data_IF_908412177075
#
_entry.id   IF_908412177075
#
_cell.length_a   1.000
_cell.length_b   1.000
_cell.length_c   1.000
_cell.angle_alpha   90.00
_cell.angle_beta   90.00
_cell.angle_gamma   90.00
#
_symmetry.space_group_name_H-M   'P 1'
#
loop_
_entity.id
_entity.type
_entity.pdbx_description
1 polymer ?
#
# COMPACT_ATOMS: atom_id res chain seq x y z
N UNK A 1 -30.22 -15.28 2.47
CA UNK A 1 -30.67 -13.56 2.85
C UNK A 1 -30.88 -12.83 1.51
N UNK A 2 -32.03 -12.02 1.00
CA UNK A 2 -31.74 -11.42 -0.07
C UNK A 2 -31.15 -10.26 -0.11
N UNK A 3 -30.13 -10.36 -1.11
CA UNK A 3 -29.24 -9.21 -1.45
C UNK A 3 -30.03 -7.57 -1.56
N UNK A 4 -30.34 -6.97 -0.92
CA UNK A 4 -30.57 -5.19 -1.13
C UNK A 4 -30.05 -4.90 -2.14
N UNK A 5 -30.98 -4.59 -3.30
CA UNK A 5 -30.81 -3.37 -4.14
C UNK A 5 -29.61 -2.18 -3.90
N UNK A 6 -29.48 -1.71 -2.41
CA UNK A 6 -28.43 -0.36 -2.01
C UNK A 6 -27.49 -0.98 -1.92
N UNK A 7 -27.04 -2.67 -1.62
CA UNK A 7 -26.26 -3.36 -1.44
C UNK A 7 -25.15 -2.70 -3.08
N UNK A 8 -25.60 -3.07 -3.87
CA UNK A 8 -25.01 -2.48 -5.27
C UNK A 8 -24.29 -1.39 -4.97
N UNK A 9 -24.69 -0.30 -4.45
CA UNK A 9 -23.97 1.00 -4.58
C UNK A 9 -22.50 1.09 -3.91
N UNK A 10 -22.28 -0.01 -3.24
CA UNK A 10 -21.03 -0.36 -2.52
C UNK A 10 -20.20 -0.78 -3.48
N UNK A 11 -19.75 -1.73 -4.11
CA UNK A 11 -18.97 -2.07 -5.09
C UNK A 11 -18.82 -1.47 -6.70
N UNK A 12 -20.06 -0.50 -6.56
CA UNK A 12 -19.98 0.57 -7.98
C UNK A 12 -19.42 1.56 -7.35
N UNK A 13 -19.25 1.93 -6.29
CA UNK A 13 -18.70 3.35 -5.51
C UNK A 13 -16.69 2.47 -5.36
N UNK A 14 -17.02 1.51 -5.52
CA UNK A 14 -15.57 1.00 -4.61
C UNK A 14 -14.46 1.09 -6.51
N UNK A 15 -15.42 0.53 -7.42
CA UNK A 15 -14.88 0.35 -9.07
C UNK A 15 -14.25 1.60 -8.99
N UNK A 16 -15.44 2.91 -8.99
CA UNK A 16 -15.59 4.45 -9.25
C UNK A 16 -14.53 5.14 -8.83
N UNK A 17 -14.09 4.71 -7.30
CA UNK A 17 -12.66 5.27 -6.80
C UNK A 17 -11.38 4.68 -7.61
N UNK A 18 -11.49 3.45 -7.89
CA UNK A 18 -10.12 2.85 -8.89
C UNK A 18 -10.23 3.43 -9.85
N UNK A 19 -11.21 3.88 -10.45
CA UNK A 19 -11.23 4.32 -12.03
C UNK A 19 -10.74 5.76 -11.91
N UNK A 20 -11.19 6.42 -11.00
CA UNK A 20 -10.89 7.79 -10.13
C UNK A 20 -9.09 7.94 -9.81
N UNK A 21 -9.24 7.16 -9.27
CA UNK A 21 -7.59 7.02 -9.10
C UNK A 21 -6.95 6.91 -9.96
N UNK A 22 -7.10 5.88 -11.16
CA UNK A 22 -6.42 5.84 -12.27
C UNK A 22 -6.33 7.38 -13.19
N UNK A 23 -7.32 7.71 -13.06
CA UNK A 23 -7.80 8.85 -14.14
C UNK A 23 -6.56 10.00 -12.99
N UNK A 24 -6.61 10.53 -11.80
CA UNK A 24 -5.31 11.29 -11.44
C UNK A 24 -4.15 10.80 -12.04
N UNK A 25 -3.42 9.41 -11.54
CA UNK A 25 -2.53 8.80 -12.06
C UNK A 25 -2.34 8.99 -13.43
N UNK A 26 -3.48 8.87 -14.58
CA UNK A 26 -2.55 9.50 -15.65
C UNK A 26 -2.61 11.10 -15.92
N UNK A 27 -3.03 11.90 -15.42
CA UNK A 27 -3.22 12.70 -15.01
C UNK A 27 -1.70 13.72 -14.68
N UNK A 28 -1.43 12.92 -13.75
CA UNK A 28 -0.16 13.07 -13.07
C UNK A 28 1.13 13.01 -14.05
N UNK A 29 0.86 12.11 -14.10
CA UNK A 29 1.98 11.58 -15.34
C UNK A 29 2.34 12.24 -16.61
N UNK A 30 0.99 12.85 -17.26
CA UNK A 30 1.53 13.93 -18.36
C UNK A 30 2.46 15.23 -17.89
N UNK A 31 2.84 15.53 -16.44
CA UNK A 31 3.67 16.18 -16.16
C UNK A 31 4.68 15.93 -16.36
N UNK A 32 5.95 16.84 -16.53
CA UNK A 32 7.18 16.69 -16.72
C UNK A 32 8.14 16.24 -15.78
N UNK A 33 9.09 15.81 -16.11
CA UNK A 33 10.05 15.19 -14.92
C UNK A 33 10.94 16.96 -13.99
N UNK A 34 10.85 17.01 -15.08
CA UNK A 34 12.07 18.49 -15.29
C UNK A 34 13.46 17.81 -16.17
N UNK A 35 15.04 18.48 -15.76
CA UNK A 35 16.36 18.42 -16.38
C UNK A 35 16.34 16.86 -16.05
N UNK A 36 17.54 16.71 -16.77
CA UNK A 36 17.96 15.10 -17.32
C UNK A 36 18.47 14.24 -16.13
N UNK A 37 19.07 15.57 -15.23
CA UNK A 37 19.74 15.26 -13.91
C UNK A 37 18.56 14.92 -12.91
N UNK A 38 17.47 15.72 -13.33
CA UNK A 38 16.43 15.41 -12.09
C UNK A 38 15.83 13.71 -12.47
N UNK A 39 15.80 13.70 -13.91
CA UNK A 39 14.90 12.62 -14.44
C UNK A 39 15.89 10.97 -14.10
N UNK A 40 17.36 11.49 -13.79
CA UNK A 40 18.59 10.04 -13.63
C UNK A 40 18.29 10.03 -12.05
N UNK A 41 18.47 11.34 -11.03
CA UNK A 41 17.69 10.89 -9.83
C UNK A 41 16.41 10.21 -9.26
N UNK A 42 15.82 10.87 -9.93
CA UNK A 42 14.06 9.93 -9.64
C UNK A 42 14.50 8.36 -10.52
N UNK A 43 15.01 8.11 -11.48
CA UNK A 43 15.67 6.41 -11.72
C UNK A 43 16.08 6.17 -10.33
N UNK A 44 17.43 6.81 -9.99
CA UNK A 44 17.82 6.48 -8.95
C UNK A 44 16.86 5.51 -7.62
N UNK A 45 15.73 6.10 -7.05
CA UNK A 45 15.04 6.47 -6.01
C UNK A 45 13.93 5.33 -6.32
N UNK A 46 13.31 5.45 -7.82
CA UNK A 46 12.70 4.31 -8.31
C UNK A 46 12.92 3.19 -8.09
N UNK A 47 13.84 2.95 -8.58
CA UNK A 47 14.84 1.32 -8.53
C UNK A 47 15.03 0.85 -6.88
N UNK A 48 15.53 1.79 -5.50
CA UNK A 48 15.69 1.87 -4.81
C UNK A 48 14.53 1.62 -4.14
N UNK A 49 13.31 1.89 -4.49
CA UNK A 49 11.98 1.86 -3.55
C UNK A 49 11.31 0.73 -4.25
N UNK A 50 11.47 -0.18 -5.39
CA UNK A 50 11.46 -1.02 -6.00
C UNK A 50 12.04 -2.35 -5.20
N UNK A 51 13.64 -1.87 -4.97
CA UNK A 51 14.56 -3.14 -4.14
C UNK A 51 14.28 -3.27 -3.14
N UNK A 52 13.38 -2.19 -2.18
CA UNK A 52 13.07 -2.11 -1.18
C UNK A 52 11.91 -2.90 -0.62
N UNK A 53 10.70 -2.43 -1.85
CA UNK A 53 9.64 -3.26 -1.93
C UNK A 53 9.76 -4.83 -1.95
N UNK A 54 10.59 -5.16 -2.83
CA UNK A 54 10.90 -6.73 -3.31
C UNK A 54 11.11 -7.37 -1.88
N UNK A 55 12.16 -6.57 -1.28
CA UNK A 55 12.67 -7.49 -0.31
C UNK A 55 11.72 -7.58 1.20
N UNK A 56 11.17 -6.56 1.06
CA UNK A 56 10.12 -6.35 2.29
C UNK A 56 8.89 -7.52 2.06
N UNK A 57 8.48 -7.59 0.86
CA UNK A 57 7.26 -8.54 0.55
C UNK A 57 7.70 -9.74 0.23
N UNK A 58 9.11 -9.61 0.56
CA UNK A 58 9.64 -11.29 0.35
C UNK A 58 9.56 -11.89 2.09
N UNK A 59 10.07 -10.74 2.68
CA UNK A 59 9.82 -11.25 4.23
C UNK A 59 8.56 -11.37 5.11
N UNK A 60 7.69 -10.54 4.35
CA UNK A 60 6.52 -10.28 4.66
C UNK A 60 5.44 -11.55 4.48
N UNK A 61 5.92 -11.66 3.05
CA UNK A 61 4.90 -13.31 2.11
C UNK A 61 5.44 -14.46 3.31
N UNK A 62 6.77 -14.69 4.00
CA UNK A 62 7.29 -15.91 4.80
C UNK A 62 6.03 -15.71 5.75
N UNK A 63 6.04 -14.46 6.52
CA UNK A 63 5.35 -14.47 7.66
C UNK A 63 3.85 -15.13 7.46
N UNK A 64 3.56 -14.05 6.69
CA UNK A 64 1.68 -14.65 5.76
C UNK A 64 1.97 -15.78 5.55
N UNK A 65 2.42 -16.97 5.17
CA UNK A 65 2.64 -18.27 5.00
C UNK A 65 2.82 -18.91 6.47
N UNK A 66 3.23 -18.38 6.97
CA UNK A 66 3.10 -19.06 8.61
C UNK A 66 1.84 -19.27 9.13
N UNK A 67 1.61 -17.28 9.16
CA UNK A 67 0.08 -17.22 9.54
C UNK A 67 -1.07 -17.91 9.18
N UNK A 68 -0.90 -17.93 7.79
CA UNK A 68 -2.11 -18.85 7.12
C UNK A 68 -2.17 -20.40 7.48
N UNK A 69 -0.79 -21.19 7.60
CA UNK A 69 -0.70 -22.28 7.82
C UNK A 69 -1.43 -22.38 9.61
N UNK A 70 -0.83 -21.43 10.11
CA UNK A 70 -1.71 -21.35 11.49
C UNK A 70 -3.31 -21.39 11.34
N UNK A 71 -3.73 -20.18 10.61
CA UNK A 71 -5.45 -20.23 10.92
C UNK A 71 -5.51 -21.58 9.93
N UNK A 72 -5.16 -22.31 9.45
CA UNK A 72 -5.62 -23.41 8.99
C UNK A 72 -5.66 -24.27 9.65
N UNK A 73 -4.82 -24.34 10.47
CA UNK A 73 -4.83 -25.42 11.44
C UNK A 73 -6.02 -25.30 12.61
N UNK A 74 -6.24 -23.85 12.99
CA UNK A 74 -6.86 -23.74 13.87
C UNK A 74 -8.58 -24.00 13.25
N UNK A 75 -8.62 -23.33 12.20
CA UNK A 75 -10.18 -23.93 11.20
C UNK A 75 -10.27 -25.78 10.72
N UNK A 76 -9.24 -25.91 10.17
CA UNK A 76 -9.68 -27.28 9.59
C UNK A 76 -9.04 -28.40 10.68
N UNK A 77 -7.78 -28.47 11.60
CA UNK A 77 -7.50 -29.28 12.66
C UNK A 77 -8.08 -29.05 13.80
N UNK A 78 -8.50 -28.16 14.16
CA UNK A 78 -9.03 -27.82 15.98
C UNK A 78 -10.28 -27.13 15.35
N UNK A 79 -11.04 -27.20 14.70
CA UNK A 79 -12.56 -26.37 14.26
C UNK A 79 -12.57 -25.17 15.25
N UNK A 80 -11.38 -24.38 15.50
CA UNK A 80 -12.20 -23.56 16.25
C UNK A 80 -12.43 -22.66 15.89
N UNK A 81 -12.34 -22.06 14.13
CA UNK A 81 -12.76 -21.16 13.58
C UNK A 81 -13.00 -21.75 12.25
N UNK A 82 -13.81 -20.56 11.85
CA UNK A 82 -14.56 -21.06 9.99
C UNK A 82 -13.72 -21.22 9.13
N UNK A 83 -13.87 -22.60 8.47
CA UNK A 83 -12.83 -22.33 7.25
C UNK A 83 -12.36 -21.24 6.17
N UNK A 84 -13.63 -20.06 6.03
CA UNK A 84 -12.86 -19.32 5.10
C UNK A 84 -11.77 -18.40 5.81
N UNK A 85 -11.77 -18.08 6.94
CA UNK A 85 -10.86 -17.32 7.96
C UNK A 85 -9.19 -17.40 7.20
N UNK A 86 -8.83 -18.44 7.03
CA UNK A 86 -7.38 -18.58 6.53
C UNK A 86 -7.48 -17.63 5.07
N UNK A 87 -8.21 -18.07 4.02
CA UNK A 87 -8.41 -17.18 2.61
C UNK A 87 -8.40 -15.42 2.45
N UNK A 88 -9.52 -15.47 3.37
CA UNK A 88 -9.90 -13.92 3.93
C UNK A 88 -8.64 -12.84 4.69
N UNK A 89 -8.08 -13.72 5.47
CA UNK A 89 -6.71 -13.05 5.58
C UNK A 89 -5.91 -12.79 5.21
N UNK A 90 -5.60 -13.74 3.98
CA UNK A 90 -4.42 -13.82 2.73
C UNK A 90 -4.94 -12.95 1.74
N UNK A 91 -6.27 -13.03 1.84
CA UNK A 91 -6.61 -11.42 0.44
C UNK A 91 -6.77 -9.83 0.75
N UNK A 92 -7.07 -9.86 2.26
CA UNK A 92 -6.70 -8.64 3.00
C UNK A 92 -5.57 -8.19 3.08
N UNK A 93 -4.29 -9.37 3.37
CA UNK A 93 -2.82 -9.12 2.99
C UNK A 93 -2.51 -8.67 1.98
N UNK A 94 -2.72 -9.44 0.36
CA UNK A 94 -2.66 -9.12 -0.54
C UNK A 94 -3.17 -7.91 -1.13
N UNK A 95 -4.63 -7.19 -0.55
CA UNK A 95 -4.83 -5.82 -1.15
C UNK A 95 -4.40 -4.91 -0.63
N UNK A 96 -4.31 -4.85 0.88
CA UNK A 96 -2.90 -3.68 1.81
C UNK A 96 -1.35 -3.85 0.82
N UNK A 97 -0.76 -5.10 0.90
CA UNK A 97 0.48 -5.06 -0.22
C UNK A 97 0.13 -4.31 -0.98
N UNK A 98 -0.92 -4.75 -2.33
CA UNK A 98 -1.13 -4.17 -3.74
C UNK A 98 -1.25 -2.28 -3.24
N UNK A 99 -1.86 -1.86 -2.44
CA UNK A 99 -2.19 -0.81 -2.02
C UNK A 99 -1.05 0.10 -1.95
N UNK A 100 0.37 -0.58 -1.48
CA UNK A 100 1.26 0.00 -1.14
C UNK A 100 2.02 -0.18 -1.73
N UNK A 101 2.72 -1.11 -2.66
CA UNK A 101 2.89 -1.34 -4.23
C UNK A 101 2.66 0.02 -5.01
N UNK A 102 1.17 0.12 -5.29
CA UNK A 102 0.53 1.09 -6.14
C UNK A 102 0.92 2.27 -5.31
N UNK A 103 0.73 2.71 -3.94
CA UNK A 103 1.13 3.98 -3.37
C UNK A 103 2.64 4.73 -3.52
N UNK A 104 3.26 3.51 -3.53
CA UNK A 104 4.91 3.90 -3.59
C UNK A 104 5.45 4.09 -4.80
N UNK A 105 4.63 3.36 -6.03
CA UNK A 105 4.75 3.41 -7.16
C UNK A 105 4.32 4.91 -7.50
N UNK A 106 2.87 5.28 -7.25
CA UNK A 106 2.58 6.25 -7.21
C UNK A 106 3.73 7.89 -6.98
N UNK A 107 3.92 7.56 -5.65
CA UNK A 107 5.05 8.79 -4.90
C UNK A 107 6.00 9.03 -5.45
N UNK A 108 7.12 7.90 -5.63
CA UNK A 108 8.10 8.01 -6.50
C UNK A 108 7.90 8.67 -8.00
N UNK A 109 6.65 8.20 -8.93
CA UNK A 109 6.75 9.11 -10.00
C UNK A 109 6.52 10.25 -9.89
N UNK A 110 5.49 10.99 -8.76
CA UNK A 110 5.03 12.04 -8.21
C UNK A 110 6.21 13.02 -7.97
N UNK A 111 7.37 12.65 -7.23
CA UNK A 111 8.18 13.63 -6.49
C UNK A 111 8.92 14.35 -7.37
N UNK A 112 9.83 14.36 -8.60
CA UNK A 112 9.88 14.91 -9.42
C UNK A 112 9.39 15.97 -10.31
N UNK A 113 8.08 15.59 -10.65
CA UNK A 113 7.64 16.27 -11.01
C UNK A 113 6.44 17.26 -10.52
N UNK A 114 7.02 17.11 -8.99
CA UNK A 114 6.35 18.51 -8.44
C UNK A 114 7.13 19.00 -8.48
N UNK A 115 8.58 18.59 -7.78
CA UNK A 115 9.36 19.60 -7.70
C UNK A 115 9.90 20.19 -8.96
N UNK A 116 10.15 19.59 -9.78
CA UNK A 116 9.96 20.27 -11.08
C UNK A 116 8.93 21.92 -11.53
N UNK A 117 7.42 21.22 -11.40
CA UNK A 117 6.58 22.03 -10.97
C UNK A 117 6.68 23.28 -10.10
N UNK A 118 6.45 23.05 -9.18
CA UNK A 118 6.99 24.22 -7.83
C UNK A 118 8.12 25.01 -8.06
N UNK A 119 8.85 24.94 -8.71
CA UNK A 119 10.25 25.55 -9.11
C UNK A 119 9.33 26.67 -10.35
N UNK A 120 8.17 26.03 -11.13
CA UNK A 120 7.31 27.19 -12.03
C UNK A 120 6.00 28.17 -11.01
N UNK A 121 5.57 27.63 -9.63
CA UNK A 121 4.77 27.69 -9.38
C UNK A 121 4.46 26.90 -8.24
N UNK A 122 4.03 27.46 -6.75
CA UNK A 122 4.00 26.67 -5.51
C UNK A 122 2.21 25.64 -5.81
N UNK A 123 1.01 26.48 -6.79
CA UNK A 123 -0.09 26.22 -6.66
C UNK A 123 0.03 24.70 -7.78
N UNK A 124 1.25 24.61 -8.54
CA UNK A 124 1.51 24.37 -9.64
C UNK A 124 1.88 22.78 -9.31
N UNK A 125 2.60 22.64 -8.08
CA UNK A 125 3.64 21.39 -6.81
C UNK A 125 2.44 21.14 -6.61
N UNK A 126 1.28 21.80 -5.50
CA UNK A 126 0.84 21.33 -4.89
C UNK A 126 -0.25 20.38 -5.38
N UNK A 127 -0.83 21.15 -6.63
CA UNK A 127 -1.91 20.50 -7.38
C UNK A 127 -1.19 18.93 -7.93
N UNK A 128 -0.42 18.64 -7.96
CA UNK A 128 0.60 17.28 -8.70
C UNK A 128 0.58 17.02 -7.14
N UNK A 129 1.04 17.25 -6.02
CA UNK A 129 1.05 16.79 -4.58
C UNK A 129 -0.42 15.95 -4.40
N UNK A 130 -1.25 17.00 -4.48
CA UNK A 130 -2.55 16.42 -4.01
C UNK A 130 -3.43 15.28 -4.97
N UNK A 131 -3.17 15.24 -6.58
CA UNK A 131 -3.19 14.10 -7.16
C UNK A 131 -2.33 13.09 -6.79
N UNK A 132 -1.72 13.14 -6.31
CA UNK A 132 -0.63 11.95 -6.08
C UNK A 132 -1.26 11.37 -4.38
N UNK A 133 -1.58 11.93 -3.44
CA UNK A 133 -1.90 11.96 -2.70
C UNK A 133 -3.44 11.20 -2.55
N UNK A 134 -4.18 11.62 -3.68
CA UNK A 134 -5.72 11.21 -4.07
C UNK A 134 -5.42 10.11 -4.60
N UNK A 135 -4.76 9.44 -5.43
CA UNK A 135 -4.20 8.21 -5.87
C UNK A 135 -4.50 7.43 -5.31
N UNK A 136 -3.19 7.77 -3.85
CA UNK A 136 -2.65 6.66 -2.89
C UNK A 136 -4.55 6.14 -2.32
N UNK A 137 -5.32 7.59 -1.39
CA UNK A 137 -6.25 7.51 -0.59
C UNK A 137 -7.47 6.68 -1.78
N UNK A 138 -7.49 6.91 -2.73
CA UNK A 138 -8.60 6.50 -3.59
C UNK A 138 -8.14 4.95 -3.49
N UNK A 139 -7.17 4.58 -4.27
CA UNK A 139 -6.30 3.41 -4.21
C UNK A 139 -6.84 2.15 -2.60
N UNK A 140 -6.32 2.79 -1.73
CA UNK A 140 -6.63 1.79 -0.18
C UNK A 140 -8.10 2.19 -0.38
N UNK A 141 -8.83 2.93 -0.12
CA UNK A 141 -9.93 2.71 -0.20
C UNK A 141 -11.03 1.73 -1.27
N UNK A 142 -10.47 2.31 -2.20
CA UNK A 142 -11.62 1.43 -3.30
C UNK A 142 -11.09 -0.14 -2.94
N UNK A 143 -9.68 -0.62 -3.27
CA UNK A 143 -9.39 -1.85 -2.76
C UNK A 143 -10.04 -2.53 -1.54
N UNK A 144 -9.88 -1.88 -0.36
CA UNK A 144 -10.86 -2.35 0.67
C UNK A 144 -12.16 -2.50 0.38
N UNK A 145 -12.96 -1.74 -0.18
CA UNK A 145 -14.03 -1.99 -0.20
C UNK A 145 -15.15 -2.46 -1.17
N UNK A 146 -14.14 -2.94 -1.81
CA UNK A 146 -13.89 -4.37 -3.18
C UNK A 146 -13.66 -5.23 -2.61
N UNK A 147 -13.17 -5.93 -1.93
CA UNK A 147 -12.71 -7.33 -1.10
C UNK A 147 -13.34 -6.92 0.13
N UNK A 148 -14.18 -6.36 0.92
CA UNK A 148 -15.10 -6.16 1.76
C UNK A 148 -16.36 -6.72 0.92
N UNK A 149 -16.75 -6.31 0.09
CA UNK A 149 -17.73 -6.22 -1.57
C UNK A 149 -17.80 -7.67 -1.35
N UNK A 150 -16.51 -8.06 -2.23
CA UNK A 150 -17.12 -9.40 -3.16
C UNK A 150 -16.75 -10.46 -1.62
N UNK A 151 -16.35 -10.38 -0.36
CA UNK A 151 -16.31 -11.37 0.45
C UNK A 151 -17.68 -11.77 1.52
N UNK A 152 -18.34 -10.45 0.97
CA UNK A 152 -19.71 -10.42 1.42
C UNK A 152 -20.85 -11.68 0.84
N UNK A 153 -20.75 -10.84 -0.87
CA UNK A 153 -20.86 -11.99 -1.62
C UNK A 153 -20.84 -13.41 -1.88
N UNK A 154 -19.63 -13.83 -1.60
CA UNK A 154 -18.96 -15.16 -1.93
C UNK A 154 -19.45 -15.91 -0.58
N UNK A 155 -19.40 -15.19 0.52
CA UNK A 155 -20.14 -15.71 1.93
C UNK A 155 -21.73 -15.80 1.72
N UNK A 156 -22.18 -14.90 1.47
CA UNK A 156 -23.90 -14.80 1.34
C UNK A 156 -24.40 -15.94 0.47
N UNK A 157 -23.07 -16.35 -0.20
CA UNK A 157 -23.98 -17.26 -1.58
C UNK A 157 -23.36 -18.72 -1.02
N UNK A 158 -22.47 -18.96 -0.56
CA UNK A 158 -21.93 -20.29 -0.12
C UNK A 158 -22.04 -20.61 1.37
N UNK A 159 -22.25 -19.99 2.26
CA UNK A 159 -23.01 -20.07 3.72
C UNK A 159 -24.37 -20.94 3.60
N UNK A 160 -24.29 -21.92 3.66
CA UNK A 160 -26.00 -22.92 3.22
C UNK A 160 -26.18 -22.75 4.87
N UNK A 161 -26.45 -21.49 5.51
CA UNK A 161 -26.93 -21.51 7.33
C UNK A 161 -28.27 -21.27 7.52
N UNK A 162 -29.49 -22.28 7.55
CA UNK A 162 -30.48 -21.92 8.12
C UNK A 162 -31.04 -20.91 9.17
N UNK A 163 -30.38 -20.96 9.99
CA UNK A 163 -30.39 -19.47 11.14
C UNK A 163 -29.41 -18.16 10.26
N UNK A 164 -30.46 -17.28 10.39
CA UNK A 164 -29.99 -16.21 9.30
C UNK A 164 -28.89 -15.24 10.58
N UNK A 165 -29.18 -15.41 12.14
CA UNK A 165 -28.35 -14.97 13.16
C UNK A 165 -26.48 -15.47 13.03
N UNK A 166 -26.60 -16.83 12.85
CA UNK A 166 -25.92 -18.06 12.64
C UNK A 166 -24.95 -17.18 11.21
N UNK A 167 -25.11 -17.77 10.68
CA UNK A 167 -24.99 -16.70 9.01
C UNK A 167 -24.60 -15.33 9.49
N UNK A 168 -24.73 -14.86 10.05
CA UNK A 168 -24.41 -13.18 10.12
C UNK A 168 -23.16 -13.41 10.94
N UNK A 169 -22.93 -14.29 11.89
CA UNK A 169 -21.98 -14.18 12.80
C UNK A 169 -20.53 -14.79 12.10
N UNK A 170 -20.72 -15.76 10.69
CA UNK A 170 -19.81 -16.70 10.22
C UNK A 170 -19.47 -15.45 9.20
N UNK A 171 -19.96 -14.57 8.93
CA UNK A 171 -20.14 -13.46 8.01
C UNK A 171 -19.25 -12.53 8.41
N UNK A 172 -20.01 -12.07 9.53
CA UNK A 172 -18.94 -10.84 10.24
C UNK A 172 -17.34 -11.23 10.87
N UNK A 173 -17.07 -12.18 11.37
CA UNK A 173 -16.07 -13.33 11.73
C UNK A 173 -15.08 -13.52 10.82
N UNK A 174 -15.10 -14.09 9.60
CA UNK A 174 -14.65 -14.04 8.61
C UNK A 174 -14.08 -12.75 7.98
N UNK A 175 -14.88 -11.83 7.65
CA UNK A 175 -14.43 -9.96 7.35
C UNK A 175 -13.45 -9.58 8.47
N UNK A 176 -13.54 -9.97 9.33
CA UNK A 176 -12.94 -9.18 11.01
C UNK A 176 -11.82 -9.89 10.34
N UNK A 177 -11.28 -11.36 10.08
CA UNK A 177 -10.12 -11.57 9.60
C UNK A 177 -9.80 -10.97 8.20
N UNK A 178 -10.40 -10.47 7.85
CA UNK A 178 -9.73 -10.19 6.13
C UNK A 178 -8.95 -8.78 6.65
N UNK A 179 -10.04 -8.00 7.59
CA UNK A 179 -9.00 -6.34 8.56
C UNK A 179 -7.77 -6.94 9.00
N UNK A 180 -7.74 -8.19 10.10
CA UNK A 180 -6.52 -8.63 10.75
C UNK A 180 -5.27 -8.94 9.57
N UNK A 181 -5.85 -9.50 8.21
CA UNK A 181 -4.95 -9.54 7.25
C UNK A 181 -4.29 -8.24 6.42
N UNK A 182 -5.01 -7.41 6.61
CA UNK A 182 -5.08 -5.99 5.99
C UNK A 182 -3.79 -5.15 7.08
N UNK A 183 -4.21 -5.14 8.32
CA UNK A 183 -3.59 -4.33 9.41
C UNK A 183 -2.31 -5.24 9.55
N UNK A 184 -2.05 -6.40 9.50
CA UNK A 184 -0.62 -7.04 9.35
C UNK A 184 0.68 -6.67 8.38
N UNK A 185 -0.18 -7.22 7.30
CA UNK A 185 0.66 -6.38 6.13
C UNK A 185 1.31 -4.44 6.36
N UNK A 186 -0.02 -3.59 6.87
CA UNK A 186 0.15 -2.37 6.69
C UNK A 186 1.37 -2.51 8.14
N UNK A 187 1.19 -3.08 9.44
CA UNK A 187 2.02 -3.20 10.48
C UNK A 187 3.78 -3.25 10.27
N UNK A 188 3.69 -4.22 9.27
CA UNK A 188 4.85 -4.61 8.87
C UNK A 188 5.39 -3.63 7.45
N UNK A 189 4.52 -3.34 7.10
CA UNK A 189 4.75 -1.70 6.07
C UNK A 189 5.59 -0.68 6.84
N UNK A 190 4.71 -0.07 7.89
CA UNK A 190 5.09 0.92 8.58
C UNK A 190 6.01 0.67 9.45
N UNK A 191 6.34 -0.41 10.10
CA UNK A 191 7.44 -0.24 10.95
C UNK A 191 8.91 -0.71 10.60
N UNK A 192 8.74 -1.88 9.12
CA UNK A 192 10.05 -2.07 8.01
C UNK A 192 10.22 -0.84 7.67
N UNK A 193 9.51 0.55 7.20
CA UNK A 193 9.80 1.42 6.66
C UNK A 193 10.45 2.41 7.37
N UNK A 194 9.72 2.80 8.59
CA UNK A 194 10.28 3.37 9.44
C UNK A 194 12.12 3.36 10.12
N UNK A 195 12.36 1.85 10.14
CA UNK A 195 13.51 1.54 10.52
C UNK A 195 14.07 1.62 8.97
N UNK A 196 13.63 1.43 7.93
CA UNK A 196 14.52 1.73 6.86
C UNK A 196 14.94 2.98 6.51
N UNK A 197 13.79 4.09 7.05
CA UNK A 197 13.87 5.61 6.82
C UNK A 197 15.06 6.20 7.67
N UNK A 198 14.91 5.37 9.16
CA UNK A 198 15.78 6.10 9.90
C UNK A 198 17.51 5.87 9.52
N UNK A 199 17.39 4.21 9.56
CA UNK A 199 18.60 4.00 9.37
C UNK A 199 19.34 4.28 8.00
N UNK A 200 18.36 4.82 6.75
CA UNK A 200 19.01 5.12 5.94
C UNK A 200 19.68 6.92 5.70
N UNK A 201 18.94 7.52 6.93
CA UNK A 201 18.86 9.23 6.87
C UNK A 201 20.27 9.02 7.70
N UNK A 202 20.21 8.25 9.22
CA UNK A 202 21.59 8.29 9.74
C UNK A 202 22.67 7.68 9.36
N UNK A 203 22.73 6.71 8.60
CA UNK A 203 23.84 6.47 7.60
C UNK A 203 24.26 7.28 6.19
N UNK A 204 23.92 8.05 6.33
CA UNK A 204 23.55 9.23 4.91
C UNK A 204 24.46 10.25 5.92
N UNK A 205 23.56 11.21 6.69
CA UNK A 205 24.61 11.82 7.63
C UNK A 205 25.73 11.47 7.70
N UNK A 206 26.27 10.27 8.93
CA UNK A 206 27.55 9.81 9.15
C UNK A 206 28.05 9.63 8.02
N UNK A 207 28.00 8.76 7.13
CA UNK A 207 28.95 9.43 5.64
C UNK A 207 29.30 10.08 4.85
N UNK A 208 28.14 11.41 4.70
CA UNK A 208 28.02 12.55 4.41
C UNK A 208 29.37 13.49 5.73
N UNK A 209 28.47 13.80 6.59
CA UNK A 209 29.02 14.94 7.32
C UNK A 209 30.40 14.45 8.28
N UNK A 210 30.41 13.12 8.85
CA UNK A 210 31.75 12.77 9.41
C UNK A 210 32.78 11.73 8.61
N UNK A 211 32.57 11.38 7.87
CA UNK A 211 33.84 10.76 7.15
C UNK A 211 33.88 11.49 5.72
N UNK A 212 32.93 11.88 4.99
CA UNK A 212 33.80 12.55 3.88
C UNK A 212 33.37 14.44 3.96
N UNK A 213 33.34 14.90 5.28
CA UNK A 213 32.84 16.24 5.15
C UNK A 213 32.56 17.27 4.76
N UNK A 214 31.44 16.77 4.10
CA UNK A 214 30.03 17.65 2.80
C UNK A 214 29.11 17.26 3.51
N UNK A 215 28.34 18.97 3.00
CA UNK A 215 27.20 19.20 4.02
C UNK A 215 26.06 17.87 3.79
N UNK A 216 25.17 18.08 4.42
CA UNK A 216 23.70 17.36 4.35
C UNK A 216 22.88 16.93 2.78
N UNK A 217 22.66 16.26 2.68
CA UNK A 217 22.12 16.05 1.08
C UNK A 217 22.50 15.99 0.02
N UNK A 218 24.20 16.28 0.30
CA UNK A 218 25.08 16.78 -1.10
C UNK A 218 25.34 15.42 -2.04
N UNK A 219 24.94 16.02 -3.25
CA UNK A 219 24.86 15.23 -4.80
C UNK A 219 26.16 14.14 -4.68
N UNK A 220 27.12 14.12 -3.97
CA UNK A 220 28.45 13.58 -4.72
C UNK A 220 28.13 12.22 -3.14
N UNK A 221 27.39 12.51 -2.51
CA UNK A 221 26.93 11.45 -1.38
C UNK A 221 26.00 10.23 -2.13
N UNK A 222 26.83 9.11 -2.37
CA UNK A 222 25.58 8.10 -2.89
C UNK A 222 24.51 7.56 -1.57
N UNK A 223 24.67 7.63 -0.46
CA UNK A 223 23.76 7.71 0.11
C UNK A 223 22.51 8.68 0.70
N UNK A 224 22.81 9.66 -0.06
CA UNK A 224 21.74 10.72 -0.39
C UNK A 224 20.29 9.79 -1.15
N UNK A 225 20.43 8.76 -2.05
CA UNK A 225 19.39 8.20 -3.01
C UNK A 225 19.18 7.10 -1.82
N UNK A 226 19.20 6.34 -1.00
CA UNK A 226 18.94 5.42 0.38
C UNK A 226 18.31 6.21 1.33
N UNK A 227 18.64 7.26 1.41
CA UNK A 227 17.28 8.44 2.16
C UNK A 227 16.19 8.61 1.59
N UNK A 228 16.30 9.14 0.41
CA UNK A 228 15.28 10.11 -0.50
C UNK A 228 14.39 8.74 -0.79
N UNK A 229 15.00 7.58 -0.42
CA UNK A 229 14.14 6.01 -0.66
C UNK A 229 13.21 6.09 0.72
N UNK A 230 13.98 6.11 1.53
CA UNK A 230 13.41 6.54 3.06
C UNK A 230 12.10 7.33 3.37
N UNK A 231 12.09 8.68 2.81
CA UNK A 231 10.96 9.22 3.19
C UNK A 231 9.96 8.99 2.30
N UNK A 232 10.26 8.48 1.17
CA UNK A 232 8.95 7.47 0.53
C UNK A 232 8.69 6.72 0.93
N UNK A 233 9.49 5.68 1.40
CA UNK A 233 8.85 4.63 2.00
C UNK A 233 8.25 5.00 3.33
N UNK A 234 8.62 5.46 4.21
CA UNK A 234 8.05 6.26 5.53
C UNK A 234 6.87 6.70 5.32
N UNK A 235 6.53 7.51 4.45
CA UNK A 235 5.34 8.61 3.74
C UNK A 235 4.10 7.90 3.74
N UNK A 236 4.60 6.78 3.24
CA UNK A 236 3.44 5.86 2.15
C UNK A 236 3.27 5.07 2.58
#
# INVERSE_FOLDING_TARGET
MIISNVFWVVPIASVLALLFAYYFFRQMMKEDEGTDIMKKIALHVRKGAMSYLKQQYKVVGLVFVVLVLLFALLAYGLHVQNGWTPFAFLTGGFFSGLAGFLGMKTATYASARTANAAQKSLNRGLKIAFRSGAVMGLVVVGLAVLDISLWYLILNYFIDEPDPSQKLIVITTTMLTFGMGASTQALFARVGGGIYTKAADVGADLVGKVEAGIPEDDPRNPATIADNVGDNVGDV
#
